data_IF_981676408578
#
_entry.id   IF_981676408578
#
_cell.length_a   1.000
_cell.length_b   1.000
_cell.length_c   1.000
_cell.angle_alpha   90.00
_cell.angle_beta   90.00
_cell.angle_gamma   90.00
#
_symmetry.space_group_name_H-M   'P 1'
#
loop_
_entity.id
_entity.type
_entity.pdbx_description
1 polymer ?
#
# COMPACT_ATOMS: atom_id res chain seq x y z
N UNK A 1 21.97 -41.27 23.37
CA UNK A 1 21.23 -40.17 23.38
C UNK A 1 20.73 -40.13 21.73
N UNK A 2 19.30 -40.15 21.42
CA UNK A 2 18.91 -39.89 20.15
C UNK A 2 18.68 -38.96 19.39
N UNK A 3 19.39 -38.32 18.96
CA UNK A 3 19.21 -37.09 17.94
C UNK A 3 18.80 -37.63 16.48
N UNK A 4 17.28 -38.03 16.32
CA UNK A 4 16.80 -37.48 15.15
C UNK A 4 15.25 -37.61 15.22
N UNK A 5 15.19 -36.68 15.85
CA UNK A 5 13.70 -35.57 15.48
C UNK A 5 14.18 -34.27 15.26
N UNK A 6 15.06 -33.58 15.36
CA UNK A 6 15.90 -32.52 15.01
C UNK A 6 15.39 -32.02 13.66
N UNK A 7 15.61 -32.98 12.83
CA UNK A 7 15.58 -32.78 11.57
C UNK A 7 13.86 -32.43 10.67
N UNK A 8 12.79 -33.02 11.63
CA UNK A 8 12.17 -32.70 11.14
C UNK A 8 11.32 -31.34 11.48
N UNK A 9 11.46 -30.87 11.92
CA UNK A 9 11.02 -29.53 12.36
C UNK A 9 11.81 -28.21 11.62
N UNK A 10 12.69 -28.69 10.95
CA UNK A 10 13.34 -27.40 9.73
C UNK A 10 12.59 -27.77 8.76
N UNK A 11 11.71 -28.80 8.37
CA UNK A 11 11.17 -28.57 6.76
C UNK A 11 10.25 -28.37 6.80
N UNK A 12 8.89 -27.96 8.05
CA UNK A 12 8.12 -27.18 8.30
C UNK A 12 8.05 -25.72 8.17
N UNK A 13 9.71 -25.51 8.21
CA UNK A 13 10.07 -24.01 7.92
C UNK A 13 10.28 -23.23 6.44
N UNK A 14 9.79 -24.46 5.50
CA UNK A 14 10.13 -24.13 4.21
C UNK A 14 8.74 -22.98 4.18
N UNK A 15 8.19 -22.18 4.28
CA UNK A 15 7.72 -21.13 3.97
C UNK A 15 6.98 -21.01 2.14
N UNK A 16 6.31 -21.97 1.76
CA UNK A 16 5.59 -21.51 0.15
C UNK A 16 4.78 -20.38 0.31
N UNK A 17 5.78 -19.38 -0.43
CA UNK A 17 5.29 -18.25 -1.22
C UNK A 17 3.86 -18.60 -1.97
N UNK A 18 2.38 -18.04 -1.42
CA UNK A 18 1.61 -17.79 -2.27
C UNK A 18 1.03 -17.48 -3.27
N UNK A 19 0.57 -17.60 -4.09
CA UNK A 19 0.22 -16.49 -4.87
C UNK A 19 -1.43 -16.35 -5.53
N UNK A 20 -2.09 -14.66 -5.89
CA UNK A 20 -3.10 -14.83 -5.90
C UNK A 20 -2.85 -15.03 -7.61
N UNK A 21 -3.82 -15.71 -7.67
CA UNK A 21 -3.97 -16.29 -9.82
C UNK A 21 -4.63 -15.02 -10.30
N UNK A 22 -4.41 -14.87 -11.94
CA UNK A 22 -4.91 -14.00 -12.18
C UNK A 22 -6.53 -14.42 -12.17
N UNK A 23 -7.15 -13.46 -12.26
CA UNK A 23 -8.70 -13.58 -11.88
C UNK A 23 -9.47 -12.89 -13.37
N UNK A 24 -10.26 -13.69 -14.42
CA UNK A 24 -10.05 -12.73 -15.46
C UNK A 24 -11.73 -11.51 -14.82
N UNK A 25 -12.42 -12.51 -13.83
CA UNK A 25 -13.43 -11.41 -13.49
C UNK A 25 -12.95 -10.48 -12.92
N UNK A 26 -11.58 -9.53 -12.26
CA UNK A 26 -10.98 -8.78 -11.70
C UNK A 26 -9.96 -8.26 -12.26
N UNK A 27 -10.19 -7.94 -14.45
CA UNK A 27 -9.03 -7.59 -15.05
C UNK A 27 -8.60 -6.20 -14.45
N UNK A 28 -9.23 -5.47 -14.27
CA UNK A 28 -9.01 -3.92 -13.68
C UNK A 28 -8.29 -4.06 -12.70
N UNK A 29 -8.60 -4.99 -11.46
CA UNK A 29 -8.31 -5.14 -10.22
C UNK A 29 -6.99 -6.19 -9.72
N UNK A 30 -6.51 -6.43 -11.12
CA UNK A 30 -5.27 -7.48 -11.09
C UNK A 30 -3.76 -6.81 -10.72
N UNK A 31 -3.26 -7.26 -9.44
CA UNK A 31 -1.82 -6.77 -9.75
C UNK A 31 -1.06 -7.44 -10.49
N UNK A 32 -1.31 -8.55 -11.12
CA UNK A 32 -0.44 -9.34 -11.90
C UNK A 32 -1.07 -9.31 -13.36
N UNK A 33 -0.55 -8.88 -14.46
CA UNK A 33 -1.48 -9.08 -15.59
C UNK A 33 -0.76 -10.65 -16.51
N UNK A 34 -0.09 -11.27 -15.56
CA UNK A 34 0.98 -12.64 -16.49
C UNK A 34 -0.46 -13.69 -16.14
N UNK A 35 -1.25 -14.08 -16.91
CA UNK A 35 -2.25 -14.95 -16.55
C UNK A 35 -1.79 -16.33 -16.22
N UNK A 36 -0.84 -16.12 -16.51
CA UNK A 36 -0.06 -18.04 -16.76
C UNK A 36 0.85 -18.02 -15.22
N UNK A 37 1.05 -16.74 -14.48
CA UNK A 37 1.96 -16.80 -13.33
C UNK A 37 1.32 -17.97 -12.07
N UNK A 38 2.43 -18.60 -11.95
CA UNK A 38 1.49 -19.79 -10.54
C UNK A 38 2.40 -19.04 -9.44
N UNK A 39 3.87 -18.28 -9.36
CA UNK A 39 4.26 -17.99 -8.39
C UNK A 39 4.55 -16.36 -8.33
N UNK A 40 4.43 -15.91 -7.18
CA UNK A 40 4.81 -14.30 -7.14
C UNK A 40 6.14 -13.74 -7.85
N UNK A 41 7.07 -14.47 -8.24
CA UNK A 41 8.35 -13.78 -8.83
C UNK A 41 7.92 -13.57 -10.21
N UNK A 42 6.83 -14.46 -10.55
CA UNK A 42 6.31 -14.45 -12.18
C UNK A 42 5.58 -13.29 -12.40
N UNK A 43 4.97 -12.79 -11.37
CA UNK A 43 4.16 -11.61 -11.25
C UNK A 43 5.33 -10.50 -12.23
N UNK A 44 4.08 -9.70 -13.11
CA UNK A 44 4.27 -9.07 -13.79
C UNK A 44 2.88 -7.94 -14.33
N UNK A 45 3.53 -6.77 -14.46
CA UNK A 45 2.54 -5.77 -15.26
C UNK A 45 3.02 -4.53 -16.17
N UNK A 46 2.54 -3.73 -16.79
CA UNK A 46 3.16 -3.25 -17.56
C UNK A 46 1.97 -1.18 -17.26
N UNK A 47 2.32 -0.03 -16.84
CA UNK A 47 1.65 1.12 -17.11
C UNK A 47 1.70 1.17 -18.77
N UNK A 48 0.60 1.22 -19.56
CA UNK A 48 0.94 1.71 -20.71
C UNK A 48 0.66 3.49 -20.79
N UNK A 49 1.84 4.12 -21.54
CA UNK A 49 2.24 5.41 -22.01
C UNK A 49 2.53 5.79 -20.78
N UNK A 50 3.14 5.32 -18.97
CA UNK A 50 3.36 5.53 -17.86
C UNK A 50 4.70 6.16 -17.89
N UNK A 51 5.01 7.83 -17.51
CA UNK A 51 6.13 7.95 -17.10
C UNK A 51 6.46 7.58 -15.48
N UNK A 52 7.48 7.09 -14.90
CA UNK A 52 7.95 6.24 -14.12
C UNK A 52 8.69 7.92 -13.65
N UNK A 53 8.63 8.60 -12.12
CA UNK A 53 9.27 9.67 -11.66
C UNK A 53 10.58 8.83 -11.26
N UNK A 54 11.87 8.87 -11.71
CA UNK A 54 12.99 8.04 -11.53
C UNK A 54 13.62 8.11 -9.52
N UNK A 55 13.57 7.17 -9.16
CA UNK A 55 14.85 7.02 -7.61
C UNK A 55 15.37 8.22 -7.50
N UNK A 56 15.92 9.01 -6.50
CA UNK A 56 16.56 9.75 -6.63
C UNK A 56 18.28 8.49 -6.39
N UNK A 57 19.16 9.28 -6.68
CA UNK A 57 20.58 9.22 -6.98
C UNK A 57 20.36 8.52 -5.18
N UNK A 58 20.52 9.39 -4.28
CA UNK A 58 20.71 9.05 -2.71
C UNK A 58 19.33 9.20 -1.74
N UNK A 59 18.94 8.09 -0.71
CA UNK A 59 18.19 8.00 0.03
C UNK A 59 18.34 8.99 1.02
N UNK A 60 19.30 9.25 1.51
CA UNK A 60 19.47 10.21 2.66
C UNK A 60 19.58 11.39 2.71
N UNK A 61 18.17 11.42 2.93
CA UNK A 61 17.04 13.10 3.24
C UNK A 61 16.05 12.59 4.12
N UNK A 62 15.44 13.73 4.79
CA UNK A 62 14.27 13.71 5.80
C UNK A 62 13.17 13.01 4.66
N UNK A 63 12.52 11.74 5.07
CA UNK A 63 11.16 10.95 5.36
C UNK A 63 10.25 10.83 6.00
N UNK A 64 8.93 11.60 5.42
CA UNK A 64 7.70 11.84 6.27
C UNK A 64 7.06 10.74 5.94
N UNK A 65 6.76 10.01 7.13
CA UNK A 65 5.74 9.02 7.05
C UNK A 65 4.34 9.73 7.35
N UNK A 66 3.00 9.42 6.86
CA UNK A 66 1.75 9.80 7.16
C UNK A 66 0.93 9.38 7.25
N UNK A 67 -0.71 9.09 8.02
CA UNK A 67 -1.48 8.23 7.67
C UNK A 67 -2.50 9.24 6.95
N UNK A 68 -2.63 9.11 6.15
CA UNK A 68 -3.04 10.20 5.02
C UNK A 68 -4.99 10.04 5.55
N UNK A 69 -5.31 8.99 5.81
CA UNK A 69 -6.64 9.26 6.81
C UNK A 69 -6.52 10.31 7.94
N UNK A 70 -5.64 10.59 8.79
CA UNK A 70 -5.27 11.40 9.73
C UNK A 70 -4.68 12.38 9.71
N UNK A 71 -4.39 13.23 8.22
CA UNK A 71 -3.44 14.20 7.86
C UNK A 71 -4.29 15.34 7.78
N UNK A 72 -5.35 15.35 6.80
CA UNK A 72 -6.10 16.75 6.31
C UNK A 72 -7.01 15.86 5.39
N UNK A 73 -8.50 16.34 5.31
CA UNK A 73 -9.56 16.34 4.37
C UNK A 73 -10.15 17.29 3.72
N UNK A 74 -9.37 17.39 2.84
CA UNK A 74 -9.55 18.51 1.47
C UNK A 74 -10.98 18.44 1.02
N UNK A 75 -11.31 16.66 0.74
CA UNK A 75 -12.77 16.69 0.36
C UNK A 75 -14.19 15.81 1.23
N UNK A 76 -15.11 16.19 1.81
CA UNK A 76 -15.37 15.68 3.12
C UNK A 76 -16.45 15.23 2.39
N UNK A 77 -16.88 15.29 0.78
CA UNK A 77 -17.73 14.38 0.34
C UNK A 77 -17.41 12.97 -0.18
N UNK A 78 -16.29 12.64 0.25
CA UNK A 78 -15.65 11.26 0.20
C UNK A 78 -15.30 10.41 1.34
N UNK A 79 -15.78 11.06 2.17
CA UNK A 79 -15.86 10.55 3.60
C UNK A 79 -16.68 9.33 4.02
N UNK A 80 -17.73 9.20 3.55
CA UNK A 80 -19.09 8.16 3.71
C UNK A 80 -19.16 7.35 2.21
N UNK A 81 -18.57 6.45 1.66
CA UNK A 81 -18.28 5.86 0.59
C UNK A 81 -19.03 4.83 0.32
N UNK A 82 -20.11 4.23 1.57
CA UNK A 82 -21.27 3.02 1.45
C UNK A 82 -22.36 3.64 1.92
N UNK A 83 -22.56 4.64 2.02
CA UNK A 83 -23.97 5.36 3.88
C UNK A 83 -23.84 4.79 4.47
N UNK A 84 -23.53 4.02 5.18
CA UNK A 84 -23.83 3.57 6.39
C UNK A 84 -23.37 4.07 7.29
N UNK A 85 -23.79 4.30 9.07
CA UNK A 85 -24.06 4.70 9.59
C UNK A 85 -22.43 4.48 10.73
N UNK A 86 -22.04 3.97 10.37
CA UNK A 86 -20.84 3.96 11.36
C UNK A 86 -19.54 4.16 10.24
N UNK A 87 -19.17 4.58 9.54
CA UNK A 87 -18.26 5.14 8.09
C UNK A 87 -17.16 6.57 9.07
N UNK A 88 -17.70 7.95 9.50
CA UNK A 88 -16.98 8.73 9.91
C UNK A 88 -17.14 9.02 10.92
N UNK A 89 -15.97 8.72 12.24
CA UNK A 89 -16.30 9.47 13.54
C UNK A 89 -14.55 9.65 14.13
N UNK A 90 -14.70 10.94 14.13
CA UNK A 90 -13.39 11.40 14.64
C UNK A 90 -13.19 11.40 16.02
N UNK A 91 -14.19 10.82 16.69
CA UNK A 91 -13.58 10.10 18.10
C UNK A 91 -13.28 9.37 18.31
N UNK A 92 -13.37 8.14 17.46
CA UNK A 92 -13.35 6.93 17.17
C UNK A 92 -11.75 6.60 16.87
N UNK A 93 -11.23 5.34 17.35
CA UNK A 93 -9.94 4.78 16.56
C UNK A 93 -10.09 4.19 15.22
N UNK A 94 -11.60 3.44 15.14
CA UNK A 94 -11.16 2.19 14.11
C UNK A 94 -12.15 2.85 12.78
N UNK A 95 -12.97 4.01 13.27
CA UNK A 95 -13.34 4.53 12.24
C UNK A 95 -12.55 5.91 11.14
N UNK A 96 -13.07 6.15 9.84
CA UNK A 96 -12.85 7.05 8.80
C UNK A 96 -12.40 8.45 9.56
N UNK A 97 -11.51 9.18 9.09
CA UNK A 97 -11.28 10.32 9.90
C UNK A 97 -11.25 11.62 8.86
N UNK A 98 -11.22 11.04 7.48
CA UNK A 98 -11.49 12.00 6.44
C UNK A 98 -10.46 12.26 5.64
N UNK A 99 -9.19 11.70 6.13
CA UNK A 99 -7.59 12.39 5.45
C UNK A 99 -8.03 11.98 4.03
N UNK A 100 -7.71 12.58 3.08
CA UNK A 100 -7.32 12.33 1.51
C UNK A 100 -6.08 12.91 0.64
N UNK A 101 -6.51 12.38 -0.19
CA UNK A 101 -5.58 12.82 -1.25
C UNK A 101 -5.74 14.24 -1.60
N UNK A 102 -6.73 14.68 -2.03
CA UNK A 102 -7.17 16.39 -2.38
C UNK A 102 -6.36 17.33 -0.97
N UNK A 103 -6.85 17.13 0.47
CA UNK A 103 -5.80 17.17 1.66
C UNK A 103 -4.58 17.04 1.66
N UNK A 104 -3.92 16.01 1.00
CA UNK A 104 -2.42 16.11 0.97
C UNK A 104 -1.97 16.49 0.09
N UNK A 105 -2.48 17.04 -0.95
CA UNK A 105 -2.22 17.92 -2.02
C UNK A 105 -2.14 19.13 -1.81
N UNK A 106 -3.15 19.79 -1.15
CA UNK A 106 -3.32 21.02 -0.68
C UNK A 106 -2.49 21.40 0.49
N UNK A 107 -1.58 20.35 1.21
CA UNK A 107 -0.50 20.47 2.11
C UNK A 107 1.32 20.17 1.64
N UNK A 108 1.23 20.03 0.44
CA UNK A 108 2.84 20.02 -0.14
C UNK A 108 3.72 20.82 0.09
N UNK A 109 3.36 21.98 -0.14
CA UNK A 109 3.75 23.52 0.25
C UNK A 109 4.53 23.23 1.81
N UNK A 110 3.64 22.80 2.48
CA UNK A 110 3.53 22.68 4.01
C UNK A 110 4.75 22.09 4.14
N UNK A 111 5.11 20.29 3.62
CA UNK A 111 5.37 19.14 3.74
C UNK A 111 7.16 19.99 3.29
N UNK A 112 6.92 20.61 1.92
CA UNK A 112 7.88 21.22 1.35
C UNK A 112 9.13 22.35 2.21
N UNK A 113 8.07 23.24 2.61
CA UNK A 113 8.72 24.28 3.68
C UNK A 113 9.41 23.94 4.40
N UNK A 114 8.97 22.31 5.47
CA UNK A 114 9.72 21.87 6.36
C UNK A 114 10.48 21.36 5.54
N UNK A 115 11.54 21.26 4.75
CA UNK A 115 12.49 20.05 3.58
C UNK A 115 12.24 19.13 3.60
N UNK A 116 10.84 17.95 3.62
CA UNK A 116 10.59 16.51 2.99
C UNK A 116 10.36 16.78 1.83
N UNK A 117 11.39 15.92 1.53
CA UNK A 117 11.65 15.82 -0.19
C UNK A 117 10.74 14.16 -0.52
N UNK A 118 10.37 13.66 0.47
CA UNK A 118 9.30 12.33 0.01
C UNK A 118 8.89 12.11 1.12
N UNK A 119 7.30 11.59 0.39
CA UNK A 119 6.19 11.23 1.54
C UNK A 119 6.23 9.48 1.23
N UNK A 120 6.08 8.76 2.18
CA UNK A 120 5.46 7.56 2.01
C UNK A 120 4.62 7.32 2.77
N UNK A 121 3.42 6.42 1.68
CA UNK A 121 2.12 6.34 1.90
C UNK A 121 2.21 4.66 2.54
#
# INVERSE_FOLDING_TARGET
MHWKWGGAVLVQLAVTAICWPYDESLTDFNLNENKEASNPAEYWGEWPNHTYFPSPENWRFPIYTLFLDRFVNGDPTNDNSNDTLFEHDLNSNQMRHGGDVVGLVDTLDYLQGMGIKVCLN
#
